data_IF_842611739993
#
_entry.id   IF_842611739993
#
_cell.length_a   1.000
_cell.length_b   1.000
_cell.length_c   1.000
_cell.angle_alpha   90.00
_cell.angle_beta   90.00
_cell.angle_gamma   90.00
#
_symmetry.space_group_name_H-M   'P 1'
#
loop_
_entity.id
_entity.type
_entity.pdbx_description
1 polymer ?
#
# COMPACT_ATOMS: atom_id res chain seq x y z
N UNK A 1 -13.10 11.75 -23.66
CA UNK A 1 -12.96 12.01 -22.52
C UNK A 1 -13.63 10.97 -21.72
N UNK A 2 -13.22 10.00 -21.21
CA UNK A 2 -13.75 9.23 -20.31
C UNK A 2 -13.12 9.22 -18.27
N UNK A 3 -13.36 10.53 -18.22
CA UNK A 3 -13.08 10.89 -16.48
C UNK A 3 -14.33 10.84 -16.17
N UNK A 4 -14.32 10.98 -14.76
CA UNK A 4 -15.54 11.72 -13.58
C UNK A 4 -15.09 12.82 -13.59
N UNK A 5 -14.60 13.43 -14.24
CA UNK A 5 -13.91 15.29 -14.17
C UNK A 5 -14.90 15.83 -15.40
N UNK A 6 -16.25 15.69 -15.81
CA UNK A 6 -16.64 16.54 -16.65
C UNK A 6 -16.95 17.71 -16.73
N UNK A 7 -16.74 18.68 -15.38
CA UNK A 7 -16.82 19.68 -15.05
C UNK A 7 -15.41 20.53 -14.99
N UNK A 8 -14.32 19.65 -14.98
CA UNK A 8 -13.01 20.13 -14.47
C UNK A 8 -12.19 20.24 -15.64
N UNK A 9 -11.88 21.28 -16.40
CA UNK A 9 -11.39 21.47 -17.49
C UNK A 9 -10.05 20.93 -17.65
N UNK A 10 -9.33 21.09 -16.56
CA UNK A 10 -7.41 20.52 -16.54
C UNK A 10 -7.39 19.56 -15.80
N UNK A 11 -8.40 18.85 -15.63
CA UNK A 11 -8.39 17.79 -14.42
C UNK A 11 -8.53 16.30 -15.57
N UNK A 12 -8.42 15.42 -15.42
CA UNK A 12 -7.83 14.10 -16.09
C UNK A 12 -9.17 13.19 -15.46
N UNK A 13 -8.48 13.07 -13.74
CA UNK A 13 -9.23 11.87 -12.83
C UNK A 13 -9.55 13.25 -11.62
N UNK A 14 -10.90 12.32 -11.00
CA UNK A 14 -11.06 13.35 -9.65
C UNK A 14 -11.39 12.29 -8.84
N UNK A 15 -10.63 12.19 -7.74
CA UNK A 15 -11.33 11.33 -6.39
C UNK A 15 -12.36 11.99 -5.66
N UNK A 16 -13.49 11.64 -4.80
CA UNK A 16 -13.91 11.91 -3.75
C UNK A 16 -14.15 10.75 -2.68
N UNK A 17 -14.25 11.44 -1.44
CA UNK A 17 -14.55 10.89 -0.13
C UNK A 17 -15.25 9.61 -0.92
N UNK A 18 -15.14 8.66 0.24
CA UNK A 18 -15.36 7.21 0.02
C UNK A 18 -16.50 6.94 1.01
N UNK A 19 -17.09 7.39 1.93
CA UNK A 19 -17.53 7.42 3.06
C UNK A 19 -18.03 9.27 3.53
N UNK A 20 -18.95 9.49 4.16
CA UNK A 20 -19.90 10.70 4.54
C UNK A 20 -18.97 11.35 5.44
N UNK A 21 -18.42 12.71 4.90
CA UNK A 21 -17.42 13.52 5.82
C UNK A 21 -18.51 14.08 6.79
N UNK A 22 -17.69 14.93 7.64
CA UNK A 22 -18.27 15.51 8.93
C UNK A 22 -19.14 16.13 7.95
N UNK A 23 -20.71 15.93 9.22
CA UNK A 23 -21.93 16.37 8.79
C UNK A 23 -22.31 16.30 7.08
N UNK A 24 -21.73 15.24 6.50
CA UNK A 24 -22.54 14.94 5.52
C UNK A 24 -21.60 15.66 4.30
N UNK A 25 -20.40 16.29 4.99
CA UNK A 25 -20.10 17.18 3.59
C UNK A 25 -18.82 15.66 3.14
N UNK A 26 -18.55 16.55 1.62
CA UNK A 26 -17.63 15.82 0.56
C UNK A 26 -16.44 16.49 -0.25
N UNK A 27 -15.15 15.31 -0.57
CA UNK A 27 -14.38 16.58 -0.81
C UNK A 27 -13.65 15.87 -2.44
N UNK A 28 -13.80 16.80 -2.83
CA UNK A 28 -13.35 16.36 -4.50
C UNK A 28 -11.90 16.76 -4.77
N UNK A 29 -11.20 15.77 -4.83
CA UNK A 29 -9.71 16.56 -5.30
C UNK A 29 -9.38 15.95 -7.03
N UNK A 30 -8.96 16.66 -7.27
CA UNK A 30 -8.89 16.49 -8.93
C UNK A 30 -7.42 16.35 -9.31
N UNK A 31 -7.04 15.55 -10.05
CA UNK A 31 -5.58 15.24 -10.65
C UNK A 31 -5.32 15.57 -12.42
N UNK A 32 -4.23 16.33 -12.78
CA UNK A 32 -3.91 16.64 -14.12
C UNK A 32 -3.81 15.35 -14.88
N UNK A 33 -3.09 15.18 -16.21
CA UNK A 33 -3.32 14.69 -16.85
C UNK A 33 -1.81 13.68 -16.54
N UNK A 34 -0.90 14.13 -16.13
CA UNK A 34 0.21 13.78 -15.87
C UNK A 34 -0.02 12.75 -14.27
N UNK A 35 -1.16 12.67 -13.87
CA UNK A 35 -1.79 12.45 -12.58
C UNK A 35 -0.89 12.94 -11.17
N UNK A 36 -0.95 14.04 -11.58
CA UNK A 36 -0.53 15.13 -9.95
C UNK A 36 -1.30 15.69 -9.99
N UNK A 37 -1.72 15.65 -8.05
CA UNK A 37 -3.13 16.47 -7.49
C UNK A 37 -2.53 17.75 -7.82
N UNK A 38 -3.62 18.07 -8.91
CA UNK A 38 -3.65 19.88 -9.33
C UNK A 38 -3.80 20.43 -8.02
N UNK A 39 -3.04 21.77 -7.97
CA UNK A 39 -2.69 22.37 -6.68
C UNK A 39 -4.13 22.93 -6.31
N UNK A 40 -4.12 22.76 -4.85
CA UNK A 40 -5.34 23.39 -3.86
C UNK A 40 -6.14 24.75 -4.41
N UNK A 41 -4.49 25.28 -4.85
CA UNK A 41 -4.76 27.20 -4.69
C UNK A 41 -5.66 27.30 -6.40
N UNK A 42 -5.95 26.13 -6.96
CA UNK A 42 -6.47 27.07 -8.45
C UNK A 42 -8.47 26.06 -8.56
N UNK A 43 -8.86 26.54 -9.24
CA UNK A 43 -10.09 26.14 -9.01
C UNK A 43 -10.29 24.80 -9.63
N UNK A 44 -9.31 24.08 -10.19
CA UNK A 44 -9.75 23.07 -10.88
C UNK A 44 -9.55 22.02 -10.15
N UNK A 45 -8.40 22.00 -9.04
CA UNK A 45 -7.68 20.69 -7.93
C UNK A 45 -8.90 20.83 -6.96
N UNK A 46 -9.66 21.21 -6.94
CA UNK A 46 -10.79 20.30 -5.74
C UNK A 46 -11.40 21.62 -4.83
N UNK A 47 -12.55 21.19 -4.36
CA UNK A 47 -13.13 21.75 -3.46
C UNK A 47 -14.61 21.19 -2.21
N UNK A 48 -14.08 21.31 -1.06
CA UNK A 48 -15.55 20.82 -0.85
C UNK A 48 -16.76 21.32 -1.13
N UNK A 49 -17.40 20.28 -0.75
CA UNK A 49 -19.27 19.83 -1.22
C UNK A 49 -19.69 20.03 -0.32
N UNK A 50 -20.91 20.42 -0.33
CA UNK A 50 -21.66 20.38 0.71
C UNK A 50 -22.45 19.26 1.06
N UNK A 51 -22.72 18.53 0.00
CA UNK A 51 -23.52 17.52 0.35
C UNK A 51 -22.74 16.35 -0.50
N UNK A 52 -22.12 14.69 0.47
CA UNK A 52 -21.82 13.68 0.04
C UNK A 52 -22.53 13.30 -1.07
N UNK A 53 -21.98 12.76 -2.31
CA UNK A 53 -22.96 11.96 -3.48
C UNK A 53 -23.47 10.83 -3.50
N UNK A 54 -22.89 10.16 -2.81
CA UNK A 54 -23.18 8.90 -1.83
C UNK A 54 -25.02 8.98 -0.92
N UNK A 55 -25.16 10.26 -0.65
CA UNK A 55 -26.38 11.06 -0.05
C UNK A 55 -25.87 10.71 1.59
N UNK A 56 -27.21 10.86 2.10
CA UNK A 56 -26.88 10.28 3.80
C UNK A 56 -28.53 10.48 4.80
N UNK A 57 -28.39 10.17 5.97
CA UNK A 57 -30.13 10.07 6.57
C UNK A 57 -31.34 11.07 6.40
N UNK A 58 -30.56 12.44 5.47
CA UNK A 58 -30.95 13.80 4.93
C UNK A 58 -30.87 14.45 3.68
N UNK A 59 -30.23 13.32 3.32
CA UNK A 59 -29.30 14.05 1.84
C UNK A 59 -29.83 12.77 0.71
N UNK A 60 -30.51 13.34 -0.59
CA UNK A 60 -30.93 12.61 -1.39
C UNK A 60 -29.43 12.79 -2.37
N UNK A 61 -29.12 10.52 -2.22
CA UNK A 61 -28.04 10.67 -3.15
C UNK A 61 -27.85 11.04 -4.88
N UNK A 62 -26.93 11.34 -5.11
CA UNK A 62 -26.76 12.59 -6.19
C UNK A 62 -27.27 13.57 -6.48
N UNK A 63 -28.25 13.77 -6.16
CA UNK A 63 -29.14 15.16 -6.19
C UNK A 63 -29.51 16.26 -5.32
N UNK A 64 -28.80 16.24 -4.19
CA UNK A 64 -28.41 17.30 -3.23
C UNK A 64 -27.04 17.79 -3.74
N UNK A 65 -26.25 16.78 -4.06
CA UNK A 65 -24.66 17.16 -4.56
C UNK A 65 -25.00 17.79 -5.12
N UNK A 66 -25.10 17.34 -6.85
CA UNK A 66 -25.98 17.69 -7.52
C UNK A 66 -26.46 19.16 -8.01
N UNK A 67 -27.26 19.48 -7.19
CA UNK A 67 -28.30 20.94 -7.36
C UNK A 67 -26.90 21.83 -6.74
N UNK A 68 -27.13 21.64 -5.36
CA UNK A 68 -25.93 22.69 -4.65
C UNK A 68 -24.73 22.38 -4.72
N UNK A 69 -24.22 21.89 -5.48
CA UNK A 69 -22.53 21.57 -5.66
C UNK A 69 -22.45 21.42 -6.75
N UNK A 70 -22.82 21.21 -7.80
CA UNK A 70 -22.36 20.65 -9.29
C UNK A 70 -23.19 21.81 -10.22
N UNK A 71 -24.38 22.39 -10.41
CA UNK A 71 -25.03 23.64 -10.71
C UNK A 71 -24.18 24.56 -10.17
N UNK A 72 -24.24 24.79 -9.14
CA UNK A 72 -23.40 26.10 -8.81
C UNK A 72 -21.60 26.37 -9.72
N UNK A 73 -21.46 25.61 -9.31
CA UNK A 73 -20.10 25.46 -9.51
C UNK A 73 -19.97 25.73 -11.48
N UNK A 74 -20.37 24.75 -12.36
CA UNK A 74 -20.84 25.00 -13.04
C UNK A 74 -21.39 26.30 -13.82
N UNK A 75 -22.47 26.65 -13.13
CA UNK A 75 -22.60 28.54 -13.65
C UNK A 75 -21.88 29.57 -13.11
N UNK A 76 -21.23 29.33 -11.60
CA UNK A 76 -20.16 30.59 -11.55
C UNK A 76 -18.92 30.26 -12.03
N UNK A 77 -18.61 29.17 -12.37
CA UNK A 77 -16.92 28.39 -12.92
C UNK A 77 -16.95 28.77 -14.19
N UNK A 78 -17.78 28.30 -14.98
CA UNK A 78 -17.89 27.70 -16.46
C UNK A 78 -18.57 29.05 -16.95
N UNK A 79 -20.07 29.19 -16.99
CA UNK A 79 -21.25 29.81 -17.37
C UNK A 79 -20.91 31.22 -17.48
N UNK A 80 -20.38 31.81 -16.26
CA UNK A 80 -19.97 32.94 -15.96
C UNK A 80 -19.05 33.98 -16.53
N UNK A 81 -17.88 33.08 -17.12
CA UNK A 81 -17.06 33.85 -17.64
C UNK A 81 -17.32 33.95 -19.93
N UNK A 82 -18.30 33.01 -19.63
CA UNK A 82 -19.13 33.33 -21.13
C UNK A 82 -19.52 34.20 -21.57
N UNK A 83 -20.25 34.95 -20.90
CA UNK A 83 -21.10 36.08 -21.18
C UNK A 83 -20.45 37.25 -21.09
N UNK A 84 -18.69 37.59 -20.76
CA UNK A 84 -18.37 38.65 -20.86
C UNK A 84 -16.54 38.32 -22.03
N UNK A 85 -16.80 38.63 -23.17
CA UNK A 85 -16.14 38.94 -24.18
C UNK A 85 -15.68 40.16 -23.50
N UNK A 86 -15.48 40.73 -22.77
CA UNK A 86 -14.74 41.98 -22.18
C UNK A 86 -14.78 42.69 -20.77
N UNK A 87 -15.86 42.64 -20.45
CA UNK A 87 -16.15 42.89 -19.08
C UNK A 87 -16.83 42.16 -18.07
N UNK A 88 -16.89 41.02 -17.80
CA UNK A 88 -17.45 40.30 -16.60
C UNK A 88 -16.74 39.85 -15.75
N UNK A 89 -16.61 39.51 -14.68
CA UNK A 89 -15.09 39.36 -13.51
C UNK A 89 -16.51 37.92 -12.91
N UNK A 90 -15.45 36.49 -13.63
CA UNK A 90 -16.10 35.01 -13.19
C UNK A 90 -16.19 35.42 -11.51
N UNK A 91 -17.73 34.81 -11.64
CA UNK A 91 -18.58 34.63 -10.11
C UNK A 91 -18.00 33.61 -9.41
N UNK A 92 -16.64 32.87 -9.92
CA UNK A 92 -16.19 31.64 -9.80
C UNK A 92 -15.50 31.59 -7.82
N UNK A 93 -15.26 33.14 -7.74
CA UNK A 93 -15.43 33.05 -6.41
C UNK A 93 -16.28 33.53 -5.58
N UNK A 94 -17.77 33.65 -5.64
CA UNK A 94 -18.45 33.68 -5.10
C UNK A 94 -18.91 32.26 -4.46
N UNK A 95 -18.61 31.49 -5.37
CA UNK A 95 -18.47 29.89 -5.21
C UNK A 95 -17.60 29.31 -4.31
N UNK A 96 -16.34 29.79 -4.68
CA UNK A 96 -15.14 29.31 -3.64
C UNK A 96 -15.69 29.96 -2.20
N UNK A 97 -15.80 30.87 -2.25
CA UNK A 97 -16.33 31.75 -1.07
C UNK A 97 -17.30 30.43 0.39
N UNK A 98 -18.34 29.88 -1.13
CA UNK A 98 -18.99 28.73 0.39
C UNK A 98 -18.77 27.31 -0.35
N UNK A 99 -17.90 27.30 -0.62
CA UNK A 99 -16.70 25.55 -1.16
C UNK A 99 -15.77 26.09 -1.35
N UNK A 100 -14.74 26.00 -0.12
CA UNK A 100 -13.06 26.07 -0.01
C UNK A 100 -12.73 25.58 -0.84
N UNK A 101 -11.56 25.88 -1.26
CA UNK A 101 -10.65 24.75 -2.24
C UNK A 101 -10.31 23.91 -1.30
N UNK A 102 -10.09 22.48 -1.81
CA UNK A 102 -8.97 21.43 -0.81
C UNK A 102 -7.81 21.79 -0.19
N UNK A 103 -7.40 22.05 1.05
CA UNK A 103 -6.24 22.54 1.47
C UNK A 103 -5.07 21.25 1.70
N UNK A 104 -3.60 21.31 1.32
CA UNK A 104 -2.80 20.51 1.69
C UNK A 104 -2.31 21.12 2.92
N UNK A 105 -2.55 22.15 3.33
CA UNK A 105 -1.68 22.74 4.67
C UNK A 105 -1.20 21.79 5.65
N UNK A 106 -1.90 21.34 6.13
CA UNK A 106 -2.12 20.16 7.05
C UNK A 106 -1.77 18.74 6.48
N UNK A 107 -1.91 18.28 5.24
CA UNK A 107 -1.58 16.98 5.05
C UNK A 107 -0.17 16.21 5.14
N UNK A 108 -0.35 15.72 6.39
CA UNK A 108 0.53 14.58 6.32
C UNK A 108 0.84 13.30 5.67
N UNK A 109 1.77 13.60 4.79
CA UNK A 109 2.25 12.41 4.11
C UNK A 109 2.43 10.73 4.50
N UNK A 110 1.26 9.30 4.15
CA UNK A 110 1.52 8.29 4.59
C UNK A 110 2.96 8.02 4.65
N UNK A 111 3.15 7.48 5.28
CA UNK A 111 4.70 6.42 5.87
C UNK A 111 4.32 5.04 5.39
N UNK A 112 4.90 4.72 4.62
CA UNK A 112 5.43 3.65 3.62
C UNK A 112 6.24 2.35 4.43
N UNK A 113 6.38 1.21 3.98
CA UNK A 113 7.26 0.51 4.48
C UNK A 113 7.37 -0.74 3.18
N UNK A 114 8.40 -1.64 3.06
CA UNK A 114 8.86 -2.38 2.17
C UNK A 114 8.68 -4.00 2.77
N UNK A 115 8.49 -5.31 1.94
CA UNK A 115 8.71 -6.44 2.04
C UNK A 115 9.27 -7.23 1.19
N UNK A 116 10.24 -7.36 0.40
CA UNK A 116 10.88 -7.62 -1.01
C UNK A 116 12.12 -9.11 -0.59
N UNK A 117 11.51 -9.69 -2.02
CA UNK A 117 12.58 -11.07 -2.50
C UNK A 117 12.55 -11.59 -1.27
N UNK A 118 13.70 -12.07 -0.38
CA UNK A 118 14.20 -13.42 0.38
C UNK A 118 13.68 -12.81 1.71
N UNK A 119 12.79 -12.59 2.45
CA UNK A 119 11.92 -11.38 2.28
C UNK A 119 13.34 -10.37 3.09
N UNK A 120 13.49 -8.91 2.71
CA UNK A 120 13.94 -7.97 2.78
C UNK A 120 13.04 -6.74 3.09
N UNK A 121 13.24 -6.50 4.80
CA UNK A 121 12.12 -5.87 5.15
C UNK A 121 12.97 -4.25 5.42
N UNK A 122 11.82 -3.21 5.19
CA UNK A 122 12.46 -1.57 5.28
C UNK A 122 11.05 -1.53 6.11
N UNK A 123 11.48 -1.04 7.67
CA UNK A 123 10.37 -0.75 8.55
C UNK A 123 9.47 0.37 8.19
N UNK A 124 8.47 0.96 8.88
CA UNK A 124 7.59 2.41 8.57
C UNK A 124 8.29 3.34 9.04
N UNK A 125 9.40 3.28 9.95
CA UNK A 125 10.52 4.55 9.92
C UNK A 125 11.70 4.04 9.48
N UNK A 126 11.93 3.13 8.35
CA UNK A 126 13.04 2.97 7.54
C UNK A 126 14.12 1.94 7.66
N UNK A 127 13.95 1.68 9.14
CA UNK A 127 15.02 0.66 9.37
C UNK A 127 14.95 -0.80 8.63
N UNK A 128 16.58 -0.97 7.61
CA UNK A 128 16.64 -2.06 7.02
C UNK A 128 16.77 -2.87 7.89
N UNK A 129 16.45 -4.36 7.31
CA UNK A 129 17.26 -5.71 7.60
C UNK A 129 16.38 -6.86 7.25
N UNK A 130 17.21 -8.22 7.24
CA UNK A 130 16.16 -9.29 6.54
C UNK A 130 15.75 -10.51 7.46
N UNK A 131 14.82 -10.94 7.23
CA UNK A 131 14.17 -12.15 8.32
C UNK A 131 13.66 -13.07 7.14
N UNK A 132 14.51 -14.17 7.29
CA UNK A 132 14.27 -15.01 6.64
C UNK A 132 13.66 -16.55 7.30
N UNK A 133 12.55 -16.47 7.71
CA UNK A 133 11.79 -17.16 8.66
C UNK A 133 10.82 -18.30 7.28
N UNK A 134 10.88 -19.35 8.07
CA UNK A 134 9.28 -20.28 7.82
C UNK A 134 8.48 -20.43 8.64
N UNK A 135 6.99 -20.16 8.36
CA UNK A 135 6.18 -19.96 9.30
C UNK A 135 5.28 -18.57 8.65
N UNK A 136 4.30 -18.55 9.56
CA UNK A 136 3.39 -17.93 9.63
C UNK A 136 3.76 -16.18 11.16
N UNK A 137 3.48 -15.43 10.72
CA UNK A 137 4.28 -14.04 11.33
C UNK A 137 3.40 -13.04 11.30
N UNK A 138 3.19 -12.37 12.86
CA UNK A 138 2.60 -10.86 12.81
C UNK A 138 3.64 -9.95 12.16
N UNK A 139 3.04 -9.42 10.98
CA UNK A 139 3.48 -8.74 10.03
C UNK A 139 3.23 -7.09 10.92
N UNK A 140 1.95 -6.46 11.17
CA UNK A 140 1.75 -5.52 11.28
C UNK A 140 0.62 -5.71 12.85
N UNK A 141 0.43 -4.60 13.72
CA UNK A 141 -0.54 -5.12 14.63
C UNK A 141 -0.88 -3.99 15.05
N UNK A 142 -2.37 -3.13 16.01
CA UNK A 142 -2.17 -2.61 16.76
C UNK A 142 -1.81 -2.86 18.11
N UNK A 143 -1.71 -2.69 19.31
CA UNK A 143 -1.81 -2.83 20.45
C UNK A 143 -2.80 -3.37 21.38
N UNK A 144 -3.81 -2.75 20.65
CA UNK A 144 -5.10 -3.51 21.25
C UNK A 144 -5.58 -4.39 20.36
N UNK A 145 -5.08 -4.97 19.20
CA UNK A 145 -4.86 -6.22 18.27
C UNK A 145 -6.63 -5.78 17.57
N UNK A 146 -7.24 -4.30 17.50
CA UNK A 146 -7.86 -4.42 16.87
C UNK A 146 -7.94 -4.54 14.97
N UNK A 147 -6.92 -4.07 14.80
CA UNK A 147 -6.35 -4.05 13.29
C UNK A 147 -4.86 -5.38 13.20
N UNK A 148 -4.97 -6.10 12.45
CA UNK A 148 -4.01 -7.20 12.65
C UNK A 148 -3.72 -7.74 10.74
N UNK A 149 -2.42 -7.82 10.40
CA UNK A 149 -1.68 -8.32 9.58
C UNK A 149 -1.24 -8.89 9.78
N UNK A 150 -1.00 -10.51 8.93
CA UNK A 150 0.14 -11.16 9.07
C UNK A 150 1.02 -11.57 7.72
N UNK A 151 1.98 -12.31 7.83
CA UNK A 151 2.45 -12.30 6.69
C UNK A 151 3.04 -14.04 6.54
N UNK A 152 2.90 -14.70 5.31
CA UNK A 152 3.22 -16.23 5.61
C UNK A 152 4.77 -16.35 4.65
N UNK A 153 5.63 -16.91 5.34
CA UNK A 153 7.10 -17.19 4.80
C UNK A 153 7.03 -18.68 4.53
N UNK A 154 7.13 -18.98 3.40
CA UNK A 154 7.38 -20.30 3.08
C UNK A 154 9.05 -20.79 2.73
N UNK A 155 9.74 -21.64 2.64
CA UNK A 155 11.20 -22.33 2.35
C UNK A 155 11.62 -22.18 0.81
N UNK A 156 11.75 -21.41 0.04
CA UNK A 156 11.68 -21.54 -1.34
C UNK A 156 12.18 -22.40 -1.93
N UNK A 157 11.59 -22.93 -2.90
CA UNK A 157 11.41 -24.34 -3.72
C UNK A 157 12.25 -24.03 -4.91
N UNK A 158 13.42 -24.37 -5.65
CA UNK A 158 13.95 -24.54 -6.44
C UNK A 158 13.35 -25.00 -7.63
N UNK A 159 13.70 -24.56 -9.26
CA UNK A 159 12.67 -24.83 -10.37
C UNK A 159 13.18 -26.11 -10.62
N UNK A 160 14.20 -27.31 -10.12
CA UNK A 160 14.85 -28.42 -9.79
C UNK A 160 13.91 -29.28 -8.86
N UNK A 161 13.60 -28.56 -8.17
CA UNK A 161 12.71 -29.45 -6.66
C UNK A 161 13.15 -29.39 -5.26
N UNK A 162 14.60 -28.94 -4.98
CA UNK A 162 15.14 -28.76 -4.12
C UNK A 162 15.23 -27.48 -3.31
N UNK A 163 15.32 -27.49 -1.92
CA UNK A 163 15.32 -26.31 -1.45
C UNK A 163 16.49 -25.77 -1.04
N UNK A 164 15.49 -24.42 -1.23
CA UNK A 164 16.96 -23.69 -1.02
C UNK A 164 17.29 -23.31 0.80
N UNK A 165 18.37 -22.60 1.03
CA UNK A 165 18.40 -21.68 2.08
C UNK A 165 17.78 -20.66 2.75
N UNK A 166 16.63 -19.93 1.53
CA UNK A 166 15.68 -19.12 1.23
C UNK A 166 14.72 -19.18 1.56
N UNK A 167 14.16 -18.37 1.93
CA UNK A 167 12.45 -18.36 2.31
C UNK A 167 11.55 -16.97 1.41
N UNK A 168 10.30 -17.47 1.10
CA UNK A 168 9.59 -16.05 0.26
C UNK A 168 8.35 -16.27 1.12
N UNK A 169 7.87 -14.93 0.54
CA UNK A 169 6.67 -14.69 1.16
C UNK A 169 5.38 -14.93 -0.04
N UNK A 170 4.59 -15.60 0.77
CA UNK A 170 3.74 -16.28 -0.05
C UNK A 170 2.12 -16.72 -0.11
N UNK A 171 1.91 -15.57 1.31
CA UNK A 171 0.77 -15.15 1.44
C UNK A 171 0.58 -13.85 2.24
N UNK A 172 -0.46 -13.12 2.09
CA UNK A 172 -0.60 -12.12 3.45
C UNK A 172 -1.96 -12.40 3.68
N UNK A 173 -2.12 -11.88 4.76
CA UNK A 173 -3.81 -11.81 5.60
C UNK A 173 -3.91 -10.29 5.88
N UNK A 174 -4.77 -9.78 6.28
CA UNK A 174 -5.12 -8.53 7.30
C UNK A 174 -6.54 -8.25 7.40
N UNK A 175 -7.35 -7.94 8.78
CA UNK A 175 -8.09 -7.55 9.42
C UNK A 175 -8.47 -6.42 10.08
N UNK A 176 -9.37 -5.96 10.13
CA UNK A 176 -10.20 -4.78 11.14
C UNK A 176 -10.74 -5.79 11.89
N UNK A 177 -11.03 -5.68 13.32
CA UNK A 177 -11.41 -6.92 13.75
C UNK A 177 -13.11 -6.22 14.02
N UNK A 178 -14.40 -6.68 13.52
CA UNK A 178 -15.34 -6.70 13.42
C UNK A 178 -15.93 -5.17 12.54
N UNK A 179 -14.88 -4.71 12.37
CA UNK A 179 -14.96 -3.74 11.60
C UNK A 179 -14.70 -3.57 9.85
N UNK A 180 -14.15 -4.64 9.75
CA UNK A 180 -13.81 -5.30 8.14
C UNK A 180 -14.13 -6.85 7.70
N UNK A 181 -13.97 -7.07 6.47
CA UNK A 181 -13.79 -8.19 5.97
C UNK A 181 -12.43 -8.60 6.13
N UNK A 182 -12.01 -10.08 6.47
CA UNK A 182 -10.73 -10.28 6.05
C UNK A 182 -10.25 -10.31 4.59
N UNK A 183 -9.13 -10.23 4.66
CA UNK A 183 -8.68 -10.29 3.16
C UNK A 183 -6.61 -10.85 3.11
N UNK A 184 -7.42 -11.73 2.09
CA UNK A 184 -5.83 -13.19 2.26
C UNK A 184 -5.80 -12.71 0.54
N UNK A 185 -4.41 -12.43 0.05
CA UNK A 185 -3.86 -12.69 -0.75
C UNK A 185 -2.59 -13.93 -0.56
N UNK A 186 -3.00 -14.55 -1.91
CA UNK A 186 -1.79 -15.66 -1.57
C UNK A 186 -1.41 -16.13 -3.16
N UNK A 187 -0.38 -16.29 -3.18
CA UNK A 187 0.14 -17.43 -4.49
C UNK A 187 -0.71 -18.46 -4.83
N UNK A 188 -0.47 -18.36 -6.48
CA UNK A 188 -1.32 -19.34 -7.21
C UNK A 188 -0.59 -19.53 -8.48
N UNK A 189 -0.21 -20.85 -8.44
CA UNK A 189 0.38 -21.51 -9.76
C UNK A 189 0.11 -21.36 -11.08
N UNK A 190 -1.80 -21.51 -11.11
CA UNK A 190 -2.52 -20.88 -12.14
C UNK A 190 -2.74 -19.82 -12.44
N UNK A 191 -2.79 -18.91 -11.59
CA UNK A 191 -2.81 -17.86 -11.63
C UNK A 191 -2.24 -16.55 -11.22
N UNK A 192 -0.94 -16.68 -10.69
CA UNK A 192 -0.04 -16.04 -10.15
C UNK A 192 -0.54 -15.72 -8.54
N UNK A 193 -1.73 -15.09 -8.30
CA UNK A 193 -2.76 -15.17 -6.95
C UNK A 193 -3.65 -15.07 -7.34
N UNK A 194 -4.14 -15.56 -6.11
CA UNK A 194 -5.91 -15.35 -5.71
C UNK A 194 -5.80 -14.33 -4.36
N UNK A 195 -7.35 -14.01 -4.39
CA UNK A 195 -7.88 -12.55 -3.38
C UNK A 195 -8.70 -13.55 -2.96
N UNK A 196 -8.83 -13.80 -1.76
CA UNK A 196 -9.61 -14.10 -0.80
C UNK A 196 -10.35 -13.28 0.04
N UNK A 197 -11.48 -13.35 0.16
CA UNK A 197 -12.19 -12.27 1.20
C UNK A 197 -13.42 -12.80 1.83
N UNK A 198 -13.31 -13.10 3.12
CA UNK A 198 -13.95 -14.03 4.33
C UNK A 198 -13.86 -15.34 4.12
N UNK A 199 -12.90 -15.76 3.00
CA UNK A 199 -12.34 -17.39 2.81
C UNK A 199 -13.12 -17.30 1.39
N UNK A 200 -13.75 -16.40 0.89
CA UNK A 200 -14.26 -16.95 -0.48
C UNK A 200 -13.23 -16.86 -1.57
N UNK A 201 -13.18 -16.77 -3.08
CA UNK A 201 -12.36 -15.98 -3.92
C UNK A 201 -13.51 -15.52 -4.80
N UNK A 202 -12.55 -14.22 -4.68
CA UNK A 202 -12.79 -13.09 -5.54
C UNK A 202 -12.35 -13.29 -7.13
N UNK A 203 -13.03 -13.19 -7.98
CA UNK A 203 -13.15 -13.05 -9.26
C UNK A 203 -13.17 -11.55 -9.69
N UNK A 204 -12.00 -10.94 -10.55
CA UNK A 204 -11.44 -9.63 -10.73
C UNK A 204 -11.74 -9.50 -12.41
N UNK A 205 -12.14 -10.41 -13.19
CA UNK A 205 -12.39 -10.39 -14.62
C UNK A 205 -13.69 -9.79 -14.94
N UNK A 206 -14.69 -9.03 -14.06
CA UNK A 206 -16.08 -8.69 -14.16
C UNK A 206 -15.55 -6.91 -13.82
N UNK A 207 -14.74 -7.22 -12.66
CA UNK A 207 -14.41 -6.02 -12.03
C UNK A 207 -13.07 -5.84 -11.50
N UNK A 208 -12.53 -4.77 -11.57
CA UNK A 208 -11.38 -4.48 -11.18
C UNK A 208 -11.01 -3.84 -9.02
N UNK A 209 -12.48 -3.92 -9.12
CA UNK A 209 -12.40 -2.92 -7.74
C UNK A 209 -13.82 -3.53 -7.03
N UNK A 210 -13.52 -3.55 -5.94
CA UNK A 210 -14.25 -4.44 -5.20
C UNK A 210 -14.61 -3.49 -3.42
N UNK A 211 -15.84 -3.27 -3.11
CA UNK A 211 -15.99 -2.26 -1.82
C UNK A 211 -16.71 -3.54 -1.20
N UNK A 212 -15.86 -4.10 0.38
CA UNK A 212 -16.75 -4.49 1.15
C UNK A 212 -16.78 -3.60 2.53
N UNK A 213 -17.28 -4.66 3.69
CA UNK A 213 -17.05 -3.61 4.77
C UNK A 213 -15.50 -3.48 5.15
N UNK A 214 -15.45 -1.94 5.77
CA UNK A 214 -14.26 -1.43 5.95
C UNK A 214 -12.73 -1.84 5.16
N UNK A 215 -12.88 -1.89 3.96
CA UNK A 215 -11.90 -2.44 3.45
C UNK A 215 -12.38 -2.76 2.33
N UNK A 216 -11.41 -2.02 1.07
CA UNK A 216 -11.89 -1.73 -0.48
C UNK A 216 -10.29 -2.33 -1.03
N UNK A 217 -10.48 -3.18 -2.01
CA UNK A 217 -9.88 -4.32 -2.45
C UNK A 217 -9.68 -3.63 -4.12
N UNK A 218 -8.47 -3.39 -4.49
CA UNK A 218 -8.08 -2.96 -6.72
C UNK A 218 -6.95 -4.16 -7.04
N UNK A 219 -7.84 -4.62 -8.04
CA UNK A 219 -6.50 -5.39 -9.04
C UNK A 219 -6.19 -3.86 -10.01
N UNK A 220 -4.68 -4.09 -10.31
CA UNK A 220 -4.55 -2.77 -10.96
C UNK A 220 -4.51 -3.42 -12.60
N UNK A 221 -5.21 -2.76 -13.56
CA UNK A 221 -5.35 -3.20 -14.75
C UNK A 221 -3.40 -3.49 -14.81
N UNK A 222 -3.49 -5.08 -16.29
CA UNK A 222 -2.13 -5.36 -16.55
C UNK A 222 -1.44 -4.29 -17.23
N UNK A 223 -0.25 -4.08 -17.48
CA UNK A 223 0.59 -2.85 -18.09
C UNK A 223 0.40 -3.24 -19.02
N UNK A 224 0.37 -4.39 -19.78
CA UNK A 224 0.59 -4.96 -21.31
C UNK A 224 -0.68 -5.84 -21.33
N UNK A 225 -1.91 -5.46 -22.41
CA UNK A 225 -2.75 -5.81 -22.92
C UNK A 225 -2.89 -7.17 -23.44
N UNK A 226 -1.35 -8.31 -23.36
CA UNK A 226 -1.28 -9.07 -23.89
C UNK A 226 -1.44 -10.09 -22.68
N UNK A 227 -1.75 -11.37 -23.64
CA UNK A 227 -2.29 -12.55 -22.54
C UNK A 227 -0.82 -12.93 -21.70
N UNK A 228 -0.19 -12.54 -21.48
CA UNK A 228 1.48 -12.61 -20.80
C UNK A 228 1.76 -12.28 -19.50
N UNK A 229 0.75 -11.31 -19.14
CA UNK A 229 0.86 -10.51 -17.39
C UNK A 229 2.11 -11.71 -16.79
N UNK A 230 2.81 -11.26 -16.20
CA UNK A 230 4.00 -12.05 -15.25
C UNK A 230 3.77 -11.71 -14.26
N UNK A 231 3.27 -10.30 -13.85
CA UNK A 231 2.41 -9.78 -11.94
C UNK A 231 1.74 -9.37 -12.14
N UNK A 232 0.70 -9.29 -10.94
CA UNK A 232 -0.15 -8.82 -10.53
C UNK A 232 -0.54 -8.05 -9.60
N UNK A 233 -0.87 -6.69 -9.22
CA UNK A 233 -0.85 -5.96 -8.58
C UNK A 233 -2.23 -5.34 -8.06
N UNK A 234 -2.24 -6.00 -6.43
CA UNK A 234 -3.14 -5.62 -5.57
C UNK A 234 -2.84 -4.58 -4.43
N UNK A 235 -3.74 -3.70 -4.36
CA UNK A 235 -4.49 -2.78 -3.69
C UNK A 235 -5.19 -2.91 -2.36
N UNK A 236 -4.81 -3.38 -1.35
CA UNK A 236 -6.01 -3.55 0.28
C UNK A 236 -6.03 -1.83 0.72
N UNK A 237 -6.95 -1.51 1.09
CA UNK A 237 -6.99 -0.64 1.55
C UNK A 237 -8.44 -0.19 3.01
N UNK A 238 -7.56 -0.04 3.94
CA UNK A 238 -9.05 -0.64 4.95
C UNK A 238 -9.22 1.23 5.83
N UNK A 239 -10.61 1.35 6.25
CA UNK A 239 -10.68 2.45 6.88
C UNK A 239 -9.94 2.70 7.90
N UNK A 240 -9.28 2.10 8.70
CA UNK A 240 -8.35 2.89 9.53
C UNK A 240 -7.03 3.81 8.87
N UNK A 241 -7.17 3.73 8.06
CA UNK A 241 -5.88 4.32 7.52
C UNK A 241 -4.63 3.04 6.85
N UNK A 242 -4.58 2.42 7.10
CA UNK A 242 -3.73 1.34 6.49
C UNK A 242 -3.83 0.63 5.48
N UNK A 243 -3.14 0.37 4.68
CA UNK A 243 -3.04 -0.10 3.48
C UNK A 243 -1.94 -0.53 2.27
N UNK A 244 -2.11 -1.84 2.14
CA UNK A 244 -1.24 -2.62 1.28
C UNK A 244 -1.09 -2.73 -0.07
N UNK A 245 -0.23 -2.55 -0.47
CA UNK A 245 0.19 -2.33 -2.01
C UNK A 245 0.89 -3.75 -2.04
N UNK A 246 0.58 -5.16 -3.12
CA UNK A 246 0.55 -6.46 -3.09
C UNK A 246 1.01 -6.62 -4.55
N UNK A 247 2.59 -6.70 -4.99
CA UNK A 247 3.16 -7.35 -6.07
C UNK A 247 3.08 -8.50 -6.10
N UNK A 248 2.29 -10.25 -6.97
CA UNK A 248 2.45 -11.18 -6.98
C UNK A 248 3.30 -11.38 -8.31
N UNK A 249 4.10 -11.92 -8.30
CA UNK A 249 4.82 -13.00 -9.32
C UNK A 249 4.71 -14.28 -8.98
N UNK A 250 5.68 -15.01 -10.34
CA UNK A 250 5.07 -16.79 -9.82
C UNK A 250 5.16 -17.62 -8.66
N UNK A 251 6.73 -17.08 -8.07
CA UNK A 251 7.42 -17.42 -7.17
C UNK A 251 7.10 -16.54 -5.44
N UNK A 252 6.68 -14.92 -5.87
CA UNK A 252 6.99 -14.13 -4.36
C UNK A 252 5.68 -13.06 -4.13
N UNK A 253 5.41 -12.67 -2.93
CA UNK A 253 4.77 -11.71 -3.39
C UNK A 253 5.85 -10.26 -2.87
N UNK A 254 5.63 -9.14 -2.86
CA UNK A 254 6.31 -7.78 -2.71
C UNK A 254 5.61 -7.21 -2.21
N UNK A 255 5.38 -6.46 -0.97
CA UNK A 255 4.65 -5.49 -0.51
C UNK A 255 4.97 -4.49 0.28
N UNK A 256 4.19 -4.05 -0.03
CA UNK A 256 4.34 -1.99 0.52
C UNK A 256 3.28 -1.77 1.19
N UNK A 257 3.30 -1.98 2.55
CA UNK A 257 2.37 -1.42 3.63
C UNK A 257 2.60 0.55 3.49
N UNK A 258 1.21 0.84 3.81
CA UNK A 258 1.54 2.32 3.84
C UNK A 258 0.32 2.52 5.19
N UNK A 259 1.15 3.77 6.55
CA UNK A 259 0.54 3.91 7.36
C UNK A 259 -0.22 5.13 7.08
N UNK A 260 -1.33 5.59 6.83
CA UNK A 260 -1.95 7.34 6.58
C UNK A 260 -1.91 7.94 7.98
N UNK A 261 -2.65 7.34 8.91
CA UNK A 261 -2.97 7.89 9.98
C UNK A 261 -1.60 8.25 11.43
N UNK A 262 -1.11 9.49 11.73
CA UNK A 262 -0.50 9.67 12.60
C UNK A 262 -0.94 9.19 14.06
N UNK A 263 -2.14 9.35 13.99
CA UNK A 263 -3.17 8.62 15.48
C UNK A 263 -1.87 6.95 15.75
N UNK A 264 -1.43 6.22 15.22
CA UNK A 264 -1.02 4.67 15.02
C UNK A 264 0.09 5.05 15.48
N UNK A 265 0.78 6.12 15.40
CA UNK A 265 2.53 6.29 15.70
C UNK A 265 2.70 6.01 17.22
N UNK A 266 3.41 4.88 17.79
CA UNK A 266 4.19 4.09 18.75
C UNK A 266 2.91 3.40 19.37
N UNK A 267 1.56 2.99 18.70
CA UNK A 267 0.51 2.13 18.59
C UNK A 267 0.77 0.80 17.61
N UNK A 268 1.55 0.13 17.03
CA UNK A 268 1.85 -0.12 16.36
C UNK A 268 3.12 -1.56 16.31
N UNK A 269 3.19 -2.37 16.30
CA UNK A 269 3.52 -3.66 17.08
C UNK A 269 3.54 -4.99 15.46
N UNK A 270 5.34 -5.51 15.49
CA UNK A 270 5.33 -6.95 14.21
C UNK A 270 6.83 -6.64 13.79
N UNK A 271 6.53 -7.00 12.44
CA UNK A 271 8.31 -6.75 11.91
C UNK A 271 8.19 -5.53 10.99
N UNK A 272 7.26 -4.84 10.90
CA UNK A 272 7.31 -3.59 10.65
C UNK A 272 7.58 -1.66 11.61
N UNK A 273 8.09 -2.68 12.54
CA UNK A 273 8.23 -1.26 13.80
C UNK A 273 7.33 -0.79 14.41
N UNK A 274 7.40 0.02 14.82
CA UNK A 274 6.08 0.52 16.03
C UNK A 274 5.38 2.41 15.51
N UNK A 275 5.98 2.21 14.29
CA UNK A 275 5.74 4.15 13.15
C UNK A 275 5.90 5.02 14.34
N UNK A 276 7.12 5.65 15.23
CA UNK A 276 6.92 6.17 16.26
C UNK A 276 8.41 6.93 15.31
N UNK A 277 8.86 7.24 14.58
CA UNK A 277 9.87 8.06 13.77
C UNK A 277 11.38 7.62 14.45
N UNK A 278 11.40 6.73 15.18
CA UNK A 278 12.94 6.33 15.86
C UNK A 278 13.04 4.89 15.17
N UNK A 279 13.93 4.81 13.79
CA UNK A 279 14.59 3.43 13.73
C UNK A 279 15.11 2.34 14.90
N UNK A 280 16.13 3.68 15.51
CA UNK A 280 16.37 3.11 16.71
C UNK A 280 15.78 1.86 17.34
N UNK A 281 14.50 1.76 17.72
CA UNK A 281 13.50 1.02 18.28
C UNK A 281 12.36 -0.01 17.70
N UNK A 282 12.95 0.16 16.07
CA UNK A 282 12.26 -0.86 15.01
C UNK A 282 12.20 -2.46 15.75
N UNK A 283 13.47 -2.92 16.16
CA UNK A 283 13.84 -4.16 16.11
C UNK A 283 13.39 -4.46 17.89
N UNK A 284 11.85 -4.22 18.14
CA UNK A 284 10.93 -4.61 19.42
C UNK A 284 10.15 -5.73 19.40
N UNK A 285 10.75 -6.72 19.89
CA UNK A 285 9.91 -8.03 20.65
C UNK A 285 8.53 -7.96 20.88
N UNK A 286 7.97 -8.75 20.51
CA UNK A 286 6.51 -9.21 21.46
C UNK A 286 6.67 -8.59 23.13
N UNK A 287 7.62 -8.96 23.43
CA UNK A 287 8.05 -8.81 25.29
C UNK A 287 8.43 -7.65 25.72
N UNK A 288 8.32 -6.43 24.87
CA UNK A 288 9.21 -5.41 24.14
C UNK A 288 10.38 -5.33 24.65
N UNK A 289 11.01 -6.25 24.64
CA UNK A 289 13.01 -6.16 24.25
C UNK A 289 13.12 -5.01 23.21
N UNK A 290 14.20 -4.33 23.14
CA UNK A 290 14.86 -3.78 22.32
C UNK A 290 15.72 -4.57 21.65
N UNK A 291 16.39 -4.89 19.98
CA UNK A 291 17.55 -4.88 20.00
C UNK A 291 18.31 -3.95 19.18
N UNK A 292 19.40 -4.21 19.23
CA UNK A 292 20.42 -2.77 19.18
C UNK A 292 20.34 -2.74 17.58
N UNK A 293 20.70 -1.51 17.04
CA UNK A 293 20.69 -0.90 15.25
C UNK A 293 21.51 -1.84 15.22
N UNK A 294 22.66 -1.90 15.49
CA UNK A 294 23.73 -2.94 15.39
C UNK A 294 23.74 -4.47 15.01
N UNK A 295 22.74 -5.25 15.50
CA UNK A 295 22.81 -6.60 15.68
C UNK A 295 22.71 -7.36 14.10
N UNK A 296 23.53 -8.39 14.26
CA UNK A 296 23.61 -9.05 12.81
C UNK A 296 22.68 -9.78 12.54
N UNK A 297 22.64 -10.12 11.07
CA UNK A 297 21.33 -11.08 10.37
C UNK A 297 20.88 -11.92 11.45
N UNK A 298 21.77 -12.82 11.85
CA UNK A 298 21.48 -13.66 12.68
C UNK A 298 20.85 -13.99 14.29
N UNK A 299 21.20 -12.41 14.54
CA UNK A 299 20.63 -11.79 16.11
C UNK A 299 18.82 -11.14 15.94
N UNK A 300 19.40 -10.74 14.53
CA UNK A 300 17.88 -10.47 13.96
C UNK A 300 16.95 -11.37 14.02
N UNK A 301 17.32 -12.34 12.98
CA UNK A 301 16.65 -13.70 13.10
C UNK A 301 16.26 -14.57 14.62
N UNK A 302 17.16 -14.73 15.05
CA UNK A 302 16.87 -15.53 16.38
C UNK A 302 16.10 -14.32 17.71
N UNK A 303 16.40 -13.65 17.66
CA UNK A 303 15.72 -12.86 18.99
C UNK A 303 15.11 -11.77 18.51
N UNK A 304 14.80 -11.68 17.14
CA UNK A 304 13.62 -10.89 17.11
C UNK A 304 12.56 -11.31 15.84
N UNK A 305 13.07 -11.78 14.80
CA UNK A 305 11.78 -12.31 13.53
C UNK A 305 11.30 -13.30 14.30
N UNK A 306 12.16 -14.62 14.44
CA UNK A 306 10.70 -15.72 15.29
C UNK A 306 10.46 -15.45 16.40
N UNK A 307 10.67 -14.61 17.20
CA UNK A 307 9.58 -13.96 18.60
C UNK A 307 8.45 -13.82 17.71
N UNK A 308 8.13 -13.33 16.23
CA UNK A 308 6.84 -12.83 15.91
C UNK A 308 5.66 -13.58 15.03
N UNK A 309 6.39 -15.20 15.88
CA UNK A 309 5.97 -16.39 14.79
C UNK A 309 4.36 -15.84 15.40
N UNK A 310 3.49 -16.70 15.10
CA UNK A 310 1.64 -16.79 15.81
C UNK A 310 1.57 -18.15 16.26
N UNK A 311 0.77 -18.15 16.62
CA UNK A 311 0.17 -19.75 16.93
C UNK A 311 -1.02 -19.98 16.30
N UNK A 312 -1.43 -21.18 15.97
CA UNK A 312 -2.96 -21.74 15.33
C UNK A 312 -4.06 -20.87 15.26
N UNK A 313 -4.46 -20.84 17.17
CA UNK A 313 -5.27 -19.94 16.63
C UNK A 313 -5.52 -18.92 16.63
N UNK A 314 -4.07 -17.64 16.50
CA UNK A 314 -4.00 -16.76 16.22
C UNK A 314 -4.17 -16.54 14.45
N UNK A 315 -4.64 -17.72 13.72
CA UNK A 315 -3.85 -17.52 12.40
C UNK A 315 -5.17 -17.11 11.71
N UNK A 316 -4.81 -16.14 11.17
CA UNK A 316 -6.14 -15.56 10.10
C UNK A 316 -6.47 -16.07 8.63
N UNK A 317 -5.04 -17.15 8.04
CA UNK A 317 -5.28 -17.43 6.74
C UNK A 317 -6.28 -18.41 6.63
N UNK A 318 -6.49 -18.82 5.48
CA UNK A 318 -7.47 -20.24 5.41
C UNK A 318 -6.13 -20.85 4.38
N UNK A 319 -6.51 -22.41 4.52
CA UNK A 319 -5.75 -23.58 3.96
C UNK A 319 -6.64 -24.18 3.07
N UNK A 320 -5.74 -24.31 2.01
CA UNK A 320 -6.32 -25.64 0.77
C UNK A 320 -6.11 -26.99 0.86
N UNK A 321 -6.74 -28.11 0.35
CA UNK A 321 -6.30 -28.92 -0.37
C UNK A 321 -5.99 -29.90 1.16
N UNK A 322 -6.54 -30.25 2.43
CA UNK A 322 -6.76 -30.42 3.49
C UNK A 322 -5.00 -29.78 3.98
N UNK A 323 -4.48 -28.77 3.57
CA UNK A 323 -3.33 -28.14 4.37
C UNK A 323 -3.90 -27.45 5.62
N UNK A 324 -2.49 -27.30 6.84
CA UNK A 324 -3.33 -27.46 8.48
C UNK A 324 -2.44 -26.03 8.65
N UNK A 325 -2.10 -24.98 9.74
CA UNK A 325 -1.60 -24.46 10.29
C UNK A 325 0.26 -25.55 10.23
N UNK A 326 0.65 -26.09 10.52
CA UNK A 326 1.25 -27.02 10.72
C UNK A 326 2.03 -27.38 9.93
N UNK A 327 1.72 -27.33 8.43
CA UNK A 327 2.09 -27.55 7.47
C UNK A 327 3.16 -26.15 6.97
N UNK A 328 3.05 -25.26 7.55
CA UNK A 328 3.83 -23.98 7.19
C UNK A 328 4.57 -23.64 7.47
N UNK A 329 4.51 -24.30 9.35
CA UNK A 329 5.62 -24.10 10.08
C UNK A 329 6.55 -24.50 10.37
N UNK A 330 7.92 -24.38 10.10
CA UNK A 330 9.20 -25.08 10.26
C UNK A 330 10.47 -23.88 11.15
N UNK A 331 10.00 -23.56 12.80
CA UNK A 331 11.18 -23.13 13.53
C UNK A 331 12.50 -23.11 13.60
N UNK A 332 13.01 -24.43 13.15
CA UNK A 332 14.14 -24.98 12.87
C UNK A 332 14.74 -24.85 12.05
N UNK A 333 14.20 -24.00 10.84
CA UNK A 333 15.02 -23.85 9.46
C UNK A 333 16.10 -22.79 10.03
N UNK A 334 17.17 -22.79 8.90
CA UNK A 334 18.28 -21.67 9.45
C UNK A 334 18.76 -21.23 7.88
N UNK A 335 18.44 -19.93 7.59
CA UNK A 335 18.96 -19.47 6.00
C UNK A 335 20.45 -19.11 6.45
N UNK A 336 20.97 -18.68 4.81
CA UNK A 336 21.67 -18.17 5.12
C UNK A 336 21.49 -16.60 4.91
N UNK A 337 22.81 -16.24 5.89
CA UNK A 337 23.12 -14.85 6.38
C UNK A 337 23.29 -13.58 5.57
N UNK A 338 24.35 -14.28 5.32
CA UNK A 338 25.33 -13.41 4.73
C UNK A 338 25.54 -14.13 3.30
N UNK A 339 26.20 -13.18 2.20
CA UNK A 339 26.00 -13.15 0.79
C UNK A 339 27.47 -13.85 0.61
N UNK A 340 27.50 -15.18 -0.46
CA UNK A 340 28.56 -15.74 -0.85
C UNK A 340 29.42 -15.32 -1.19
N UNK A 341 30.91 -14.89 -1.14
CA UNK A 341 31.85 -14.32 -1.45
C UNK A 341 32.41 -15.19 -2.79
N UNK A 342 31.97 -15.95 -3.64
CA UNK A 342 32.14 -16.01 -4.64
C UNK A 342 30.78 -16.22 -5.60
N UNK A 343 30.71 -15.06 -6.68
CA UNK A 343 29.28 -14.71 -6.97
C UNK A 343 29.30 -15.13 -8.39
N UNK A 344 28.62 -15.72 -8.67
CA UNK A 344 28.53 -16.55 -10.70
C UNK A 344 28.59 -14.94 -11.55
N UNK A 345 29.11 -15.61 -12.43
CA UNK A 345 29.06 -14.05 -13.32
C UNK A 345 27.99 -13.44 -13.60
N UNK A 346 26.85 -14.61 -13.95
CA UNK A 346 25.18 -14.35 -14.37
C UNK A 346 24.56 -13.56 -13.04
N UNK A 347 25.13 -13.58 -11.96
CA UNK A 347 24.59 -12.66 -10.92
C UNK A 347 24.99 -11.30 -10.64
N UNK A 348 26.18 -11.18 -11.24
CA UNK A 348 26.86 -9.81 -11.41
C UNK A 348 25.98 -9.52 -12.81
N UNK A 349 25.66 -9.67 -13.80
CA UNK A 349 24.81 -9.60 -14.72
C UNK A 349 23.59 -8.67 -14.32
N UNK A 350 22.63 -9.27 -13.91
CA UNK A 350 21.54 -9.11 -13.58
C UNK A 350 21.55 -8.71 -12.73
N UNK A 351 22.31 -8.18 -11.61
CA UNK A 351 22.09 -7.64 -10.50
C UNK A 351 22.59 -6.35 -10.29
N UNK A 352 23.78 -6.35 -10.76
CA UNK A 352 24.67 -5.24 -10.88
C UNK A 352 25.47 -4.71 -9.93
N UNK A 353 24.81 -3.74 -9.05
CA UNK A 353 25.09 -3.33 -7.72
C UNK A 353 24.22 -3.02 -6.84
N UNK A 354 23.27 -3.96 -6.96
CA UNK A 354 21.85 -4.12 -6.04
C UNK A 354 22.16 -5.22 -5.47
N UNK A 355 22.63 -4.60 -4.02
CA UNK A 355 22.83 -6.19 -2.64
C UNK A 355 22.01 -6.93 -2.51
N UNK A 356 20.67 -6.40 -2.86
CA UNK A 356 19.66 -7.31 -2.34
C UNK A 356 19.76 -8.21 -3.71
N UNK A 357 19.43 -7.81 -4.29
CA UNK A 357 19.15 -8.80 -5.65
C UNK A 357 20.14 -9.93 -5.74
N UNK A 358 21.85 -9.10 -5.45
CA UNK A 358 22.75 -10.22 -5.31
C UNK A 358 22.98 -11.74 -4.55
N UNK A 359 22.37 -11.31 -3.56
CA UNK A 359 22.14 -11.89 -1.74
C UNK A 359 21.06 -13.16 -2.38
N UNK A 360 19.69 -12.23 -2.97
CA UNK A 360 18.56 -13.54 -3.10
C UNK A 360 18.81 -14.53 -4.61
N UNK A 361 19.25 -13.24 -5.35
CA UNK A 361 19.90 -14.54 -6.48
C UNK A 361 20.93 -15.56 -5.82
N UNK A 362 22.44 -15.39 -5.22
CA UNK A 362 22.84 -16.11 -4.62
C UNK A 362 22.63 -17.14 -3.94
N UNK A 363 22.00 -16.91 -2.75
CA UNK A 363 21.22 -18.21 -2.22
C UNK A 363 19.95 -19.17 -2.45
N UNK A 364 19.23 -18.23 -3.24
CA UNK A 364 17.53 -18.89 -3.72
C UNK A 364 18.35 -19.68 -5.57
N UNK A 365 19.11 -19.16 -6.41
CA UNK A 365 19.53 -19.61 -7.39
C UNK A 365 18.74 -19.41 -8.34
N UNK A 366 17.15 -18.40 -8.15
CA UNK A 366 16.30 -17.69 -8.84
C UNK A 366 16.82 -16.64 -9.63
N UNK A 367 17.06 -16.20 -10.96
CA UNK A 367 16.80 -14.90 -11.55
C UNK A 367 15.95 -14.57 -11.40
N UNK A 368 14.62 -14.67 -11.11
CA UNK A 368 13.00 -14.34 -10.86
C UNK A 368 13.39 -13.54 -9.73
N UNK A 369 13.52 -14.39 -8.88
CA UNK A 369 13.27 -13.64 -7.66
C UNK A 369 14.25 -12.32 -7.47
N UNK A 370 15.23 -12.74 -7.52
CA UNK A 370 16.34 -11.57 -7.55
C UNK A 370 15.98 -10.38 -8.53
N UNK A 371 15.59 -10.64 -9.97
CA UNK A 371 15.00 -9.94 -10.18
C UNK A 371 13.85 -9.13 -10.02
N UNK A 372 12.60 -9.94 -9.32
CA UNK A 372 11.35 -9.25 -8.78
C UNK A 372 11.76 -8.19 -7.52
N UNK A 373 13.28 -8.56 -6.77
CA UNK A 373 13.50 -7.64 -5.66
C UNK A 373 14.06 -6.76 -6.14
N UNK A 374 14.99 -6.50 -7.07
CA UNK A 374 15.23 -5.21 -7.75
C UNK A 374 13.96 -4.38 -8.02
N UNK A 375 13.05 -5.13 -8.80
CA UNK A 375 11.85 -4.14 -9.26
C UNK A 375 11.21 -3.36 -7.88
N UNK A 376 10.95 -4.33 -7.10
CA UNK A 376 10.66 -4.29 -5.55
C UNK A 376 11.15 -2.98 -5.03
N UNK A 377 12.52 -3.01 -4.85
CA UNK A 377 13.12 -1.83 -4.42
C UNK A 377 13.23 -0.91 -5.25
N UNK A 378 13.42 -0.74 -6.82
CA UNK A 378 13.26 0.74 -7.41
C UNK A 378 11.50 0.66 -7.30
N UNK A 379 10.55 0.11 -7.16
CA UNK A 379 9.29 0.92 -7.08
C UNK A 379 9.03 1.22 -5.73
N UNK A 380 9.77 0.83 -4.95
CA UNK A 380 9.75 1.69 -3.40
C UNK A 380 10.41 3.12 -3.65
N UNK A 381 11.39 2.89 -3.93
CA UNK A 381 12.52 4.03 -4.13
C UNK A 381 11.37 5.03 -4.54
N UNK A 382 10.98 5.04 -6.47
CA UNK A 382 9.74 5.82 -6.92
C UNK A 382 9.04 6.35 -6.10
N UNK A 383 8.00 5.21 -5.22
CA UNK A 383 7.33 5.49 -4.54
C UNK A 383 7.80 6.80 -3.21
N UNK A 384 8.82 6.84 -2.26
CA UNK A 384 9.89 7.77 -1.68
C UNK A 384 9.65 8.90 -2.19
N UNK A 385 10.30 8.54 -3.17
CA UNK A 385 10.75 10.38 -4.19
C UNK A 385 9.86 11.22 -4.50
N UNK A 386 8.65 10.48 -4.79
CA UNK A 386 7.04 11.24 -5.25
C UNK A 386 6.62 11.83 -3.95
N UNK A 387 6.67 10.98 -2.78
CA UNK A 387 6.66 12.16 -1.27
C UNK A 387 7.93 13.14 -0.80
N UNK A 388 8.76 12.60 -1.38
CA UNK A 388 10.07 13.68 -1.00
C UNK A 388 10.12 14.68 -2.16
N UNK A 389 9.50 14.81 -3.38
CA UNK A 389 9.57 16.14 -4.07
C UNK A 389 8.38 16.92 -3.91
N UNK A 390 7.33 16.65 -3.13
CA UNK A 390 6.52 17.33 -2.28
C UNK A 390 6.96 18.31 -1.10
N UNK A 391 7.79 17.72 -0.39
CA UNK A 391 8.27 18.18 0.85
C UNK A 391 9.29 19.38 0.43
N UNK A 392 9.84 19.47 -0.65
CA UNK A 392 10.86 20.69 -1.53
C UNK A 392 10.23 21.94 -1.80
N UNK A 393 9.10 21.64 -2.76
CA UNK A 393 7.88 22.33 -3.44
C UNK A 393 7.50 23.23 -2.30
N UNK A 394 7.01 22.62 -0.99
CA UNK A 394 6.32 23.16 0.41
C UNK A 394 7.31 23.97 0.85
N UNK A 395 8.67 24.05 0.74
CA UNK A 395 9.54 25.29 1.46
C UNK A 395 10.04 26.37 0.39
N UNK A 396 9.44 26.15 -0.65
CA UNK A 396 10.09 27.46 -1.73
C UNK A 396 9.02 28.18 -1.75
N UNK A 397 7.95 28.00 -1.64
CA UNK A 397 6.74 28.88 -1.30
C UNK A 397 6.95 29.62 -0.33
N UNK A 398 7.53 29.25 0.94
CA UNK A 398 7.32 30.38 2.12
C UNK A 398 8.87 31.64 2.05
N UNK A 399 9.31 31.47 1.20
CA UNK A 399 10.11 32.32 0.43
C UNK A 399 9.42 33.70 -0.19
N UNK A 400 7.97 33.65 -0.69
CA UNK A 400 7.37 34.46 -1.36
C UNK A 400 6.02 34.75 -0.87
N UNK A 401 6.16 35.12 0.19
CA UNK A 401 4.52 35.99 0.97
C UNK A 401 4.99 37.28 1.79
#
# INVERSE_FOLDING_TARGET
MTGNCLNRKDANHCVRLNSLGPSGMDNICCYDKESNLIQSNEVEGGTLQRYHYLGGKSIQPFFDNFYYDVIPFVYCCRYSKQKSKGMGTSNCHQYLRRRPRSSCLHYVPPRPALTVGDPHFTSLDGYKYSFNGVGEFVYLRTDDKSFQSQIRLEQFRKANGDLSEASVCTSFVSQHLNQSAVVEIRLDSANIAEVLVNGDLINFDESLSYQFQGVFVIQSPPVTLDAGATEKVYQVSFTSGISFQTTASSNVLNIIPVVGSTLLSGHLRGLLGDFDGDLSNDLRTPSDGILLPTSSSEEIYRNFGLLWMISEEESLFTYKDATTYSDFQNPSFVPTFETPSDLPEDVVEVCGDDKECIFDYAVSGSQEIATETRKGTRRFKSFLDAFALRKSRGKDQKAGL
#
